data_IF_900274955759
#
_entry.id   IF_900274955759
#
_cell.length_a   1.000
_cell.length_b   1.000
_cell.length_c   1.000
_cell.angle_alpha   90.00
_cell.angle_beta   90.00
_cell.angle_gamma   90.00
#
_symmetry.space_group_name_H-M   'P 1'
#
loop_
_entity.id
_entity.type
_entity.pdbx_description
1 polymer ?
#
# COMPACT_ATOMS: atom_id res chain seq x y z
N UNK A 1 22.72 13.35 -0.88
CA UNK A 1 21.60 13.83 -0.75
C UNK A 1 20.40 13.63 -1.96
N UNK A 2 19.74 12.51 -1.89
CA UNK A 2 18.36 12.59 -3.17
C UNK A 2 17.85 13.96 -3.39
N UNK A 3 17.97 14.40 -4.20
CA UNK A 3 16.87 15.78 -4.70
C UNK A 3 15.67 15.12 -4.94
N UNK A 4 14.97 14.68 -4.18
CA UNK A 4 13.24 14.37 -4.13
C UNK A 4 12.83 15.43 -4.68
N UNK A 5 12.22 15.72 -5.81
CA UNK A 5 11.39 16.97 -5.82
C UNK A 5 10.29 17.01 -5.17
N UNK A 6 9.19 18.26 -4.79
CA UNK A 6 8.24 17.77 -3.31
C UNK A 6 7.15 16.87 -4.19
N UNK A 7 6.58 17.31 -5.03
CA UNK A 7 5.50 16.06 -5.89
C UNK A 7 6.03 14.67 -5.49
N UNK A 8 7.20 14.47 -5.50
CA UNK A 8 7.51 12.98 -5.71
C UNK A 8 8.08 12.49 -3.97
N UNK A 9 8.20 13.70 -3.10
CA UNK A 9 7.72 13.33 -1.66
C UNK A 9 6.38 12.98 -1.40
N UNK A 10 5.29 13.78 -1.79
CA UNK A 10 3.88 13.86 -1.22
C UNK A 10 3.53 12.80 -2.03
N UNK A 11 4.08 12.41 -2.87
CA UNK A 11 3.56 11.26 -3.62
C UNK A 11 4.21 9.83 -2.72
N UNK A 12 5.31 9.75 -2.29
CA UNK A 12 5.17 8.78 -1.73
C UNK A 12 4.94 8.93 0.11
N UNK A 13 4.44 10.02 0.64
CA UNK A 13 3.99 10.07 1.66
C UNK A 13 2.59 9.56 1.32
N UNK A 14 1.78 9.58 0.21
CA UNK A 14 0.53 9.18 0.12
C UNK A 14 0.75 7.69 -0.02
N UNK A 15 1.78 7.04 -1.00
CA UNK A 15 1.74 5.67 -0.92
C UNK A 15 2.33 4.90 0.11
N UNK A 16 2.95 5.90 1.03
CA UNK A 16 2.90 5.07 2.74
C UNK A 16 2.44 5.09 3.45
N UNK A 17 1.05 5.93 3.57
CA UNK A 17 -0.08 5.62 4.19
C UNK A 17 -1.01 5.38 3.62
N UNK A 18 -1.09 4.40 2.33
CA UNK A 18 -2.16 3.74 1.84
C UNK A 18 -1.82 2.24 2.51
N UNK A 19 -2.79 1.43 2.78
CA UNK A 19 -2.88 0.35 3.39
C UNK A 19 -2.45 -0.70 2.53
N UNK A 20 -2.57 -1.00 0.84
CA UNK A 20 -2.68 -1.73 0.07
C UNK A 20 -0.96 -1.73 -1.03
N UNK A 21 -0.52 -0.79 -0.72
CA UNK A 21 0.77 -0.20 -0.99
C UNK A 21 1.83 -1.19 -0.02
N UNK A 22 2.90 -2.40 -1.40
CA UNK A 22 4.39 -2.89 -0.10
C UNK A 22 5.06 -1.48 -0.71
N UNK A 23 6.22 -2.21 0.54
CA UNK A 23 7.37 -0.98 0.16
C UNK A 23 8.13 -1.90 -0.74
N UNK A 24 8.18 -2.65 -1.88
CA UNK A 24 8.56 -3.16 -2.74
C UNK A 24 7.81 -2.32 -4.00
N UNK A 25 6.67 -2.01 -3.78
CA UNK A 25 6.16 -1.36 -4.95
C UNK A 25 6.91 0.55 -5.06
N UNK A 26 7.36 0.58 -3.88
CA UNK A 26 7.67 2.42 -3.79
C UNK A 26 9.05 2.15 -4.18
N UNK A 27 9.59 0.75 -3.81
CA UNK A 27 11.26 0.86 -4.30
C UNK A 27 11.11 0.32 -5.38
N UNK A 28 10.03 -0.52 -6.63
CA UNK A 28 9.90 0.04 -7.99
C UNK A 28 9.57 1.10 -8.39
N UNK A 29 8.35 1.94 -7.84
CA UNK A 29 8.77 3.17 -8.59
C UNK A 29 9.48 4.49 -8.45
N UNK A 30 10.10 4.23 -7.24
CA UNK A 30 10.95 5.78 -7.13
C UNK A 30 12.20 5.04 -6.44
N UNK A 31 12.51 3.83 -6.57
CA UNK A 31 14.12 3.62 -5.95
C UNK A 31 14.16 3.64 -4.30
N UNK A 32 13.38 4.33 -3.54
CA UNK A 32 13.50 4.40 -2.10
C UNK A 32 13.58 2.39 -1.21
N UNK A 33 14.01 2.41 -0.93
CA UNK A 33 13.89 1.37 0.20
C UNK A 33 13.42 1.61 1.57
N UNK A 34 12.60 0.45 1.90
CA UNK A 34 11.75 0.42 3.21
C UNK A 34 12.84 1.74 4.28
N UNK A 35 13.82 1.84 4.92
CA UNK A 35 14.29 2.15 5.69
C UNK A 35 14.42 3.86 5.02
N UNK A 36 14.30 4.04 4.06
CA UNK A 36 14.64 5.48 3.50
C UNK A 36 13.29 5.70 3.23
N UNK A 37 12.36 4.56 3.05
CA UNK A 37 10.81 5.67 3.42
C UNK A 37 10.64 5.70 5.01
N UNK A 38 10.76 5.01 5.47
CA UNK A 38 10.81 5.32 6.88
C UNK A 38 11.54 6.32 7.63
N UNK A 39 12.46 6.69 7.39
CA UNK A 39 13.12 7.83 7.56
C UNK A 39 13.24 9.13 7.06
N UNK A 40 11.92 9.14 5.57
CA UNK A 40 11.11 10.36 4.88
C UNK A 40 10.44 10.27 5.62
N UNK A 41 9.37 9.61 5.90
CA UNK A 41 8.07 9.71 6.90
C UNK A 41 8.28 10.16 8.55
N UNK A 42 9.75 9.90 8.90
CA UNK A 42 10.04 10.32 10.26
C UNK A 42 10.44 12.23 10.01
N UNK A 43 11.19 11.96 8.75
CA UNK A 43 11.35 13.61 9.20
C UNK A 43 10.32 14.56 8.55
N UNK A 44 9.04 14.04 7.53
CA UNK A 44 7.98 14.47 7.68
C UNK A 44 6.84 15.00 8.36
N UNK A 45 6.69 13.96 9.24
CA UNK A 45 5.67 13.87 9.69
C UNK A 45 5.95 14.22 11.34
N UNK A 46 5.27 14.58 12.09
CA UNK A 46 5.10 14.88 13.79
C UNK A 46 5.09 13.50 14.01
N UNK A 47 6.27 13.22 15.70
CA UNK A 47 6.26 12.13 15.88
C UNK A 47 5.23 11.57 16.90
N UNK A 48 4.15 12.26 17.14
CA UNK A 48 2.78 11.35 17.55
C UNK A 48 2.15 10.07 16.07
N UNK A 49 2.04 11.04 14.91
CA UNK A 49 1.40 10.45 13.64
C UNK A 49 2.42 9.34 13.33
N UNK A 50 3.62 9.55 13.31
CA UNK A 50 4.54 8.72 12.89
C UNK A 50 4.52 7.88 13.91
N UNK A 51 4.09 7.50 14.67
CA UNK A 51 4.30 6.38 15.95
C UNK A 51 2.67 5.34 15.34
N UNK A 52 1.57 6.01 15.26
CA UNK A 52 0.78 5.56 14.68
C UNK A 52 0.69 5.19 13.53
N UNK A 53 1.23 5.81 12.68
CA UNK A 53 1.69 5.09 11.13
C UNK A 53 2.54 4.15 11.44
N UNK A 54 3.83 3.73 12.30
CA UNK A 54 4.57 2.59 12.52
C UNK A 54 3.56 1.49 13.23
N UNK A 55 3.48 1.78 13.68
CA UNK A 55 2.16 0.46 14.43
C UNK A 55 1.60 -0.13 13.20
N UNK A 56 0.48 0.83 12.82
CA UNK A 56 -0.57 0.40 11.38
C UNK A 56 0.45 -0.11 10.16
N UNK A 57 1.97 -0.04 10.21
CA UNK A 57 2.62 -0.97 9.19
C UNK A 57 3.15 -2.09 9.62
N UNK A 58 4.07 -1.84 11.36
CA UNK A 58 5.06 -3.02 11.94
C UNK A 58 3.90 -4.67 11.89
N UNK A 59 2.12 -4.31 12.44
CA UNK A 59 1.49 -5.39 12.74
C UNK A 59 0.95 -5.79 11.46
N UNK A 60 1.74 -5.39 9.92
CA UNK A 60 1.29 -5.99 8.59
C UNK A 60 2.18 -7.38 8.34
N UNK A 61 1.61 -8.56 8.72
CA UNK A 61 2.21 -10.07 8.35
C UNK A 61 1.89 -10.57 6.58
N UNK A 62 1.20 -9.53 6.10
CA UNK A 62 0.74 -9.56 5.13
C UNK A 62 1.67 -9.15 4.14
N UNK A 63 2.60 -8.57 4.57
CA UNK A 63 3.53 -6.78 3.43
C UNK A 63 4.21 -7.83 2.74
N UNK A 64 4.93 -8.94 2.68
CA UNK A 64 5.62 -9.64 1.66
C UNK A 64 4.82 -10.27 0.52
N UNK A 65 5.25 -10.22 -0.72
CA UNK A 65 3.80 -10.66 -1.88
C UNK A 65 3.75 -12.39 -1.51
N UNK A 66 5.03 -12.96 -0.84
CA UNK A 66 5.28 -14.10 -0.52
C UNK A 66 4.50 -14.99 0.41
N UNK A 67 3.85 -14.12 0.96
CA UNK A 67 2.81 -14.12 1.89
C UNK A 67 1.15 -14.02 1.14
N UNK A 68 1.03 -13.50 0.48
CA UNK A 68 -0.36 -13.31 -0.27
C UNK A 68 -0.58 -14.94 -0.66
N UNK A 69 -0.99 -15.71 -0.35
CA UNK A 69 -1.35 -17.19 -0.92
C UNK A 69 -2.93 -17.17 -1.95
N UNK A 70 -2.90 -15.42 -2.16
CA UNK A 70 -4.01 -15.09 -3.00
C UNK A 70 -3.72 -14.74 -4.34
N UNK A 71 -3.72 -15.40 -5.19
CA UNK A 71 -3.32 -15.83 -6.95
C UNK A 71 -4.22 -14.72 -7.81
N UNK A 72 -5.50 -14.64 -7.54
CA UNK A 72 -6.68 -14.37 -8.55
C UNK A 72 -8.08 -14.06 -7.74
N UNK A 73 -8.01 -13.09 -7.37
CA UNK A 73 -9.89 -12.55 -7.15
C UNK A 73 -10.23 -11.19 -6.73
N UNK A 74 -10.97 -10.81 -7.00
CA UNK A 74 -11.87 -9.25 -6.00
C UNK A 74 -12.25 -9.46 -4.83
N UNK A 75 -12.20 -8.87 -3.68
CA UNK A 75 -13.02 -9.51 -2.58
C UNK A 75 -14.34 -10.09 -2.33
N UNK A 76 -14.56 -11.46 -1.99
CA UNK A 76 -15.85 -12.06 -2.34
C UNK A 76 -16.37 -11.83 -1.01
N UNK A 77 -17.37 -11.11 -0.53
CA UNK A 77 -17.97 -11.44 0.80
C UNK A 77 -18.74 -12.80 0.95
N UNK A 78 -18.49 -13.83 2.68
CA UNK A 78 -19.29 -15.20 2.44
C UNK A 78 -20.86 -14.83 1.79
N UNK A 79 -21.55 -14.22 2.09
CA UNK A 79 -23.06 -13.43 1.85
C UNK A 79 -23.01 -12.85 0.37
N UNK A 80 -22.00 -13.11 -0.88
CA UNK A 80 -22.32 -12.61 -1.74
C UNK A 80 -22.72 -14.03 -2.84
N UNK A 81 -24.08 -13.76 -3.41
CA UNK A 81 -24.52 -14.33 -4.05
C UNK A 81 -23.76 -14.57 -5.64
N UNK A 82 -23.72 -15.53 -5.62
CA UNK A 82 -23.56 -15.31 -7.47
C UNK A 82 -24.91 -14.82 -8.41
N UNK A 83 -24.44 -13.41 -8.38
CA UNK A 83 -25.44 -13.13 -10.09
C UNK A 83 -25.61 -14.09 -10.37
N UNK A 84 -27.07 -14.72 -10.53
CA UNK A 84 -27.52 -15.80 -11.67
C UNK A 84 -27.32 -15.05 -13.09
N UNK A 85 -26.71 -16.37 -13.46
CA UNK A 85 -26.20 -16.08 -14.90
C UNK A 85 -27.44 -15.53 -15.73
N UNK A 86 -28.13 -14.60 -15.83
CA UNK A 86 -28.71 -13.97 -16.80
C UNK A 86 -27.71 -13.12 -17.94
N UNK A 87 -27.68 -13.87 -18.68
CA UNK A 87 -27.48 -13.74 -20.37
C UNK A 87 -27.15 -11.90 -20.58
N UNK A 88 -26.19 -10.79 -20.43
CA UNK A 88 -26.68 -9.92 -20.85
C UNK A 88 -27.29 -10.02 -22.08
N UNK A 89 -28.19 -8.96 -22.27
CA UNK A 89 -29.04 -9.51 -23.52
C UNK A 89 -28.15 -8.60 -24.36
N UNK A 90 -27.82 -8.36 -25.41
CA UNK A 90 -26.82 -7.86 -26.40
C UNK A 90 -28.02 -6.51 -26.73
N UNK A 91 -27.01 -5.31 -26.76
CA UNK A 91 -27.90 -4.25 -27.36
C UNK A 91 -26.91 -4.08 -29.10
#
# INVERSE_FOLDING_TARGET
MISLDTITIDRVIEMAWEDRTTFEAIEYQFGLKEQEVIRLMRDQMKLKSFKLWRERVQGRKTKHEKLRSFEKGRFKCTRQRSISNNGISKR
#
